data_IF_992463750193
#
_entry.id   IF_992463750193
#
_cell.length_a   1.000
_cell.length_b   1.000
_cell.length_c   1.000
_cell.angle_alpha   90.00
_cell.angle_beta   90.00
_cell.angle_gamma   90.00
#
_symmetry.space_group_name_H-M   'P 1'
#
loop_
_entity.id
_entity.type
_entity.pdbx_description
1 polymer ?
#
# COMPACT_ATOMS: atom_id res chain seq x y z
N UNK A 1 25.32 -4.37 17.05
CA UNK A 1 25.09 -4.59 15.18
C UNK A 1 24.85 -3.46 15.00
N UNK A 2 25.34 -2.26 13.68
CA UNK A 2 25.33 -0.98 13.08
C UNK A 2 24.55 -1.75 12.14
N UNK A 3 23.53 -1.03 11.57
CA UNK A 3 22.20 -1.45 10.90
C UNK A 3 23.52 -1.43 9.53
N UNK A 4 22.84 -2.71 8.57
CA UNK A 4 23.59 -2.59 7.08
C UNK A 4 22.35 -2.24 6.62
N UNK A 5 22.95 -0.81 5.15
CA UNK A 5 22.51 -0.41 4.08
C UNK A 5 21.11 -1.41 3.64
N UNK A 6 21.64 -2.50 3.49
CA UNK A 6 20.28 -3.43 2.69
C UNK A 6 18.88 -3.41 4.01
N UNK A 7 19.52 -4.26 5.13
CA UNK A 7 18.19 -3.85 6.30
C UNK A 7 17.73 -2.86 6.38
N UNK A 8 18.04 -1.44 6.43
CA UNK A 8 17.72 0.00 6.22
C UNK A 8 16.87 0.12 5.23
N UNK A 9 17.63 -0.35 4.41
CA UNK A 9 16.13 -0.55 2.50
C UNK A 9 14.86 -1.05 2.28
N UNK A 10 15.18 -2.40 3.40
CA UNK A 10 14.43 -3.21 3.33
C UNK A 10 13.18 -2.75 4.39
N UNK A 11 13.88 -2.37 5.08
CA UNK A 11 12.77 -1.56 6.45
C UNK A 11 11.56 -0.25 5.76
N UNK A 12 12.68 0.26 5.09
CA UNK A 12 12.55 1.57 4.55
C UNK A 12 11.05 1.34 3.34
N UNK A 13 11.29 0.29 2.33
CA UNK A 13 10.41 -0.03 1.54
C UNK A 13 9.47 -0.71 2.10
N UNK A 14 9.38 -1.32 3.14
CA UNK A 14 8.05 -2.37 4.04
C UNK A 14 7.35 -1.04 4.65
N UNK A 15 7.85 -0.18 5.31
CA UNK A 15 7.18 1.16 6.24
C UNK A 15 6.45 1.71 4.57
N UNK A 16 7.27 2.35 4.12
CA UNK A 16 6.65 2.99 2.53
C UNK A 16 5.70 2.49 2.07
N UNK A 17 5.63 1.01 1.90
CA UNK A 17 4.39 0.07 0.85
C UNK A 17 3.18 0.35 2.12
N UNK A 18 3.62 -0.02 3.09
CA UNK A 18 2.44 0.28 4.15
C UNK A 18 1.67 1.06 4.26
N UNK A 19 2.40 2.39 4.14
CA UNK A 19 1.99 3.55 4.84
C UNK A 19 0.93 4.27 3.22
N UNK A 20 1.76 3.61 2.28
CA UNK A 20 0.97 3.59 0.82
C UNK A 20 -0.57 2.94 0.93
N UNK A 21 -0.76 1.81 1.37
CA UNK A 21 -2.10 1.22 1.37
C UNK A 21 -2.69 2.04 2.37
N UNK A 22 -2.27 2.54 3.37
CA UNK A 22 -3.04 2.93 4.23
C UNK A 22 -3.61 3.99 4.27
N UNK A 23 -2.56 5.25 3.32
CA UNK A 23 -2.81 6.46 2.74
C UNK A 23 -4.05 6.16 1.70
N UNK A 24 -4.11 5.21 0.81
CA UNK A 24 -5.10 5.12 -0.15
C UNK A 24 -6.91 4.36 0.81
N UNK A 25 -6.36 3.32 1.80
CA UNK A 25 -7.62 3.03 2.20
C UNK A 25 -8.38 4.01 3.01
N UNK A 26 -7.37 4.95 3.49
CA UNK A 26 -8.12 6.07 4.25
C UNK A 26 -8.95 7.78 3.27
N UNK A 27 -8.05 7.77 1.71
CA UNK A 27 -8.57 8.41 0.86
C UNK A 27 -9.97 7.70 0.18
N UNK A 28 -10.23 6.36 -0.31
CA UNK A 28 -11.22 6.30 -0.52
C UNK A 28 -12.39 6.01 0.87
N UNK A 29 -12.02 5.59 1.66
CA UNK A 29 -12.88 6.29 3.35
C UNK A 29 -13.60 7.04 3.07
N UNK A 30 -12.59 8.64 3.08
CA UNK A 30 -12.58 9.61 3.49
C UNK A 30 -13.65 10.41 2.11
N UNK A 31 -13.72 9.25 0.89
CA UNK A 31 -14.30 9.62 -0.35
C UNK A 31 -15.58 9.63 -0.42
N UNK A 32 -15.83 8.29 -0.04
CA UNK A 32 -16.67 7.47 -0.33
C UNK A 32 -17.86 6.95 0.91
N UNK A 33 -17.44 7.77 2.31
CA UNK A 33 -18.26 7.41 2.82
C UNK A 33 -18.81 8.86 3.48
N UNK A 34 -20.09 9.02 2.92
CA UNK A 34 -21.09 10.24 3.38
C UNK A 34 -22.39 9.66 3.88
N UNK A 35 -23.11 8.36 3.48
CA UNK A 35 -24.31 7.62 4.61
C UNK A 35 -23.60 6.06 4.40
N UNK A 36 -22.87 6.14 4.65
CA UNK A 36 -22.63 4.18 4.19
C UNK A 36 -21.79 4.10 2.89
N UNK A 37 -21.17 2.66 3.07
CA UNK A 37 -20.42 2.37 1.85
C UNK A 37 -21.21 1.88 1.23
N UNK A 38 -21.39 3.02 -0.09
CA UNK A 38 -21.88 3.12 -1.36
C UNK A 38 -21.30 1.67 -2.13
N UNK A 39 -22.18 1.26 -3.38
CA UNK A 39 -21.40 0.25 -4.12
C UNK A 39 -20.36 0.67 -4.45
N UNK A 40 -20.30 1.96 -5.23
CA UNK A 40 -19.45 2.85 -5.56
C UNK A 40 -17.95 2.52 -5.01
N UNK A 41 -17.95 2.71 -3.42
CA UNK A 41 -16.97 2.82 -2.51
C UNK A 41 -16.47 1.26 -2.01
N UNK A 42 -17.31 0.85 -2.08
CA UNK A 42 -17.19 -1.36 -2.26
C UNK A 42 -16.04 -1.43 -3.31
N UNK A 43 -16.50 -0.97 -4.41
CA UNK A 43 -15.43 -1.21 -5.73
C UNK A 43 -14.12 -0.40 -5.62
N UNK A 44 -14.06 0.90 -4.89
CA UNK A 44 -12.94 1.52 -5.08
C UNK A 44 -12.09 0.97 -4.25
N UNK A 45 -12.65 0.01 -2.82
CA UNK A 45 -11.64 -0.54 -1.89
C UNK A 45 -11.46 -1.74 -2.10
N UNK A 46 -12.17 -2.45 -3.29
CA UNK A 46 -11.58 -3.44 -3.83
C UNK A 46 -10.08 -2.68 -4.80
N UNK A 47 -10.48 -1.76 -5.33
CA UNK A 47 -9.55 -1.52 -6.61
C UNK A 47 -8.48 -0.97 -5.61
N UNK A 48 -8.37 -0.83 -4.37
CA UNK A 48 -6.85 -0.30 -3.55
C UNK A 48 -6.50 -1.60 -3.24
N UNK A 49 -7.13 -2.63 -2.68
CA UNK A 49 -6.73 -3.83 -2.51
C UNK A 49 -5.91 -4.02 -3.50
N UNK A 50 -6.32 -4.96 -4.71
CA UNK A 50 -5.56 -5.11 -6.04
C UNK A 50 -4.43 -4.11 -6.78
N UNK A 51 -4.52 -2.71 -6.17
CA UNK A 51 -3.45 -1.89 -6.23
C UNK A 51 -2.37 -1.97 -5.44
N UNK A 52 -2.83 -2.28 -3.83
CA UNK A 52 -1.65 -2.78 -3.01
C UNK A 52 -1.23 -4.06 -3.67
N UNK A 53 -1.68 -5.14 -3.89
CA UNK A 53 -0.85 -6.30 -4.26
C UNK A 53 0.12 -6.23 -5.32
N UNK A 54 -0.39 -5.02 -6.47
CA UNK A 54 0.29 -5.11 -7.59
C UNK A 54 1.36 -3.95 -7.57
N UNK A 55 1.55 -3.15 -6.20
CA UNK A 55 2.34 -2.85 -5.48
C UNK A 55 3.37 -3.41 -5.34
N UNK A 56 3.09 -4.71 -4.15
CA UNK A 56 4.40 -5.36 -3.68
C UNK A 56 4.62 -6.22 -4.78
N UNK A 57 3.86 -6.67 -5.85
CA UNK A 57 4.67 -7.54 -6.58
C UNK A 57 5.75 -6.63 -7.30
N UNK A 58 5.29 -5.35 -7.72
CA UNK A 58 6.56 -4.35 -8.13
C UNK A 58 7.64 -4.08 -7.07
N UNK A 59 7.34 -4.22 -5.63
CA UNK A 59 8.65 -4.16 -5.09
C UNK A 59 9.21 -5.55 -4.62
N UNK A 60 8.80 -6.32 -4.98
CA UNK A 60 9.14 -7.79 -4.88
C UNK A 60 10.22 -8.00 -5.85
N UNK A 61 9.94 -7.46 -7.59
CA UNK A 61 10.21 -7.59 -8.34
C UNK A 61 11.63 -6.35 -8.35
N UNK A 62 11.53 -5.27 -7.61
CA UNK A 62 12.33 -4.01 -7.42
C UNK A 62 13.20 -4.54 -6.41
N UNK A 63 13.44 -5.34 -5.23
CA UNK A 63 14.11 -5.99 -4.31
C UNK A 63 14.66 -6.81 -4.50
N UNK A 64 14.07 -7.67 -5.66
CA UNK A 64 14.71 -9.23 -6.06
C UNK A 64 16.38 -8.18 -7.28
N UNK A 65 15.84 -7.37 -7.57
CA UNK A 65 17.03 -7.10 -8.54
C UNK A 65 18.19 -5.75 -8.07
N UNK A 66 17.89 -5.62 -6.54
CA UNK A 66 19.10 -5.07 -5.71
C UNK A 66 20.13 -5.93 -5.51
#
# INVERSE_FOLDING_TARGET
MPLDRETVTEIIVSVVSVGLFIAAVVFVGSTYNSEGLTNQGAFALIGSIAGFILLMTVVAVFLSRQ
#
